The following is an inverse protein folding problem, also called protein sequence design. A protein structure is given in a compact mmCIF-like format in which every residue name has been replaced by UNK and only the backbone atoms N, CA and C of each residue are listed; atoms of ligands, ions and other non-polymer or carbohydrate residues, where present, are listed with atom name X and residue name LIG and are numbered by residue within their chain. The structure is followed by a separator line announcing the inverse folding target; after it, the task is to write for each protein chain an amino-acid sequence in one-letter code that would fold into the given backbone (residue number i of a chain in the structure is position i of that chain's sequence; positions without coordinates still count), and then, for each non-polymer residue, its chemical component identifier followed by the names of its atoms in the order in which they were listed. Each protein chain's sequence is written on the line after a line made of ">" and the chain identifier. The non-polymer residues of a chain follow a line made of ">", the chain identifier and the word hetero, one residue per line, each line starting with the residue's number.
data_IF_548538464563
#
_entry.id   IF_548538464563
#
_cell.length_a   1.000
_cell.length_b   1.000
_cell.length_c   1.000
_cell.angle_alpha   90.00
_cell.angle_beta   90.00
_cell.angle_gamma   90.00
#
_symmetry.space_group_name_H-M   'P 1'
#
loop_
_entity.id
_entity.type
_entity.pdbx_description
1 polymer ?
#
# COMPACT_ATOMS: atom_id res chain seq x y z
N UNK A 1 -13.27 13.67 9.44
CA UNK A 1 -11.58 13.15 8.28
C UNK A 1 -12.56 12.61 6.93
N UNK A 2 -12.59 11.21 7.14
CA UNK A 2 -12.41 10.75 5.83
C UNK A 2 -13.58 11.01 4.97
N UNK A 3 -14.65 11.04 5.43
CA UNK A 3 -16.13 11.18 5.02
C UNK A 3 -16.07 12.58 4.52
N UNK A 4 -15.76 13.64 4.80
CA UNK A 4 -15.58 14.64 4.52
C UNK A 4 -14.58 15.09 3.18
N UNK A 5 -13.46 14.31 3.40
CA UNK A 5 -12.48 14.13 2.09
C UNK A 5 -13.56 13.74 0.67
N UNK A 6 -13.90 12.44 1.37
CA UNK A 6 -15.02 11.78 -0.06
C UNK A 6 -15.94 12.88 -0.46
N UNK A 7 -16.80 13.76 0.24
CA UNK A 7 -17.74 14.64 -0.24
C UNK A 7 -16.63 16.13 -0.66
N UNK A 8 -15.98 16.11 -0.50
CA UNK A 8 -15.06 17.15 -1.33
C UNK A 8 -14.75 16.78 -2.51
N UNK A 9 -14.99 16.02 -2.81
CA UNK A 9 -14.17 15.34 -4.56
C UNK A 9 -15.74 15.85 -5.09
N UNK A 10 -15.76 16.40 -5.94
CA UNK A 10 -17.08 17.53 -7.05
C UNK A 10 -17.58 16.08 -7.73
N UNK A 11 -17.11 15.04 -7.99
CA UNK A 11 -18.05 13.96 -8.73
C UNK A 11 -18.54 13.04 -7.72
N UNK A 12 -18.21 12.94 -6.36
CA UNK A 12 -18.59 12.12 -5.20
C UNK A 12 -20.26 12.89 -4.60
N UNK A 13 -21.24 11.66 -5.29
CA UNK A 13 -22.36 12.45 -4.87
C UNK A 13 -22.81 12.19 -3.62
N UNK A 14 -23.36 13.29 -2.84
CA UNK A 14 -23.74 13.66 -1.75
C UNK A 14 -24.69 12.44 -1.06
N UNK A 15 -25.85 12.26 -2.06
CA UNK A 15 -26.59 10.86 -1.79
C UNK A 15 -26.38 10.00 -2.50
N UNK A 16 -26.41 9.05 -2.08
CA UNK A 16 -25.73 8.08 -0.83
C UNK A 16 -24.90 8.78 0.11
N UNK A 17 -24.93 8.94 1.12
CA UNK A 17 -23.48 9.70 1.50
C UNK A 17 -22.64 8.53 2.11
N UNK A 18 -21.47 8.75 1.39
CA UNK A 18 -20.52 8.06 1.60
C UNK A 18 -20.12 7.65 3.36
N UNK A 19 -19.58 5.89 3.66
CA UNK A 19 -19.72 5.29 4.64
C UNK A 19 -18.10 4.67 5.18
N UNK A 20 -17.99 4.35 5.92
CA UNK A 20 -16.71 4.01 5.97
C UNK A 20 -17.26 2.93 7.27
N UNK A 21 -16.24 1.35 6.71
CA UNK A 21 -16.94 0.71 7.21
C UNK A 21 -14.96 -0.06 8.00
N UNK A 22 -15.05 -0.95 9.24
CA UNK A 22 -14.35 -0.99 9.87
C UNK A 22 -14.18 -2.49 9.16
N UNK A 23 -12.93 -3.13 8.93
CA UNK A 23 -12.85 -4.75 7.97
C UNK A 23 -12.40 -5.45 8.86
N UNK A 24 -10.95 -4.88 9.35
CA UNK A 24 -10.21 -5.69 10.20
C UNK A 24 -9.16 -5.11 11.14
N UNK A 25 -8.46 -6.19 12.19
CA UNK A 25 -6.90 -5.51 12.65
C UNK A 25 -5.72 -6.57 11.52
N UNK A 26 -5.07 -5.79 11.75
CA UNK A 26 -3.61 -5.84 10.68
C UNK A 26 -2.70 -6.21 11.86
N UNK A 27 -1.72 -6.83 11.57
CA UNK A 27 -0.52 -7.46 12.49
C UNK A 27 -0.29 -6.00 12.64
N UNK A 28 -0.16 -4.60 11.81
CA UNK A 28 0.73 -3.25 11.51
C UNK A 28 -0.14 -1.99 11.61
N UNK A 29 -1.65 -2.30 11.56
CA UNK A 29 -2.73 -1.51 11.25
C UNK A 29 -4.47 -1.84 11.31
N UNK A 30 -4.58 -0.95 11.12
CA UNK A 30 -6.29 -0.86 10.88
C UNK A 30 -6.36 -0.91 9.23
N UNK A 31 -7.69 -1.79 8.90
CA UNK A 31 -7.90 -1.98 8.21
C UNK A 31 -9.88 -1.56 7.71
N UNK A 32 -9.87 0.05 6.96
CA UNK A 32 -10.82 0.72 6.92
C UNK A 32 -11.55 0.84 5.23
N UNK A 33 -12.58 0.00 5.31
CA UNK A 33 -12.86 0.39 3.36
C UNK A 33 -14.20 1.73 3.32
N UNK A 34 -13.69 2.40 2.73
CA UNK A 34 -14.31 4.27 2.68
C UNK A 34 -15.05 3.26 1.11
N UNK A 35 -16.59 3.58 1.40
CA UNK A 35 -17.60 3.50 0.15
C UNK A 35 -18.14 4.59 -0.15
N UNK A 36 -18.10 5.34 -1.12
CA UNK A 36 -18.94 5.98 -2.17
C UNK A 36 -19.60 6.36 -3.52
N UNK A 37 -20.15 7.39 -3.94
CA UNK A 37 -20.82 6.84 -5.35
C UNK A 37 -20.16 7.85 -6.10
N UNK A 38 -20.26 7.55 -7.52
CA UNK A 38 -19.85 8.76 -8.32
C UNK A 38 -21.23 8.93 -9.34
N UNK A 39 -21.48 10.09 -9.31
CA UNK A 39 -22.83 10.52 -10.15
C UNK A 39 -22.39 10.07 -11.57
N UNK A 40 -20.96 9.89 -12.18
CA UNK A 40 -20.71 10.22 -13.56
C UNK A 40 -19.56 8.76 -13.82
N UNK A 41 -19.81 8.07 -14.01
CA UNK A 41 -18.66 6.74 -13.82
C UNK A 41 -18.53 6.84 -15.44
N UNK A 42 -18.76 7.41 -16.50
CA UNK A 42 -18.45 7.27 -17.81
C UNK A 42 -17.39 7.87 -18.09
N UNK A 43 -16.80 9.46 -16.88
CA UNK A 43 -15.49 10.06 -17.49
C UNK A 43 -14.65 9.12 -16.17
N UNK A 44 -14.69 8.31 -16.34
CA UNK A 44 -13.25 7.74 -15.61
C UNK A 44 -13.77 7.70 -14.07
N UNK A 45 -13.18 6.33 -13.01
CA UNK A 45 -13.03 6.63 -11.79
C UNK A 45 -11.96 7.04 -11.16
N UNK A 46 -10.94 6.49 -11.70
CA UNK A 46 -9.90 6.51 -11.29
C UNK A 46 -9.04 7.40 -10.84
N UNK A 47 -9.68 8.98 -11.69
CA UNK A 47 -8.99 10.32 -11.42
C UNK A 47 -9.53 10.41 -10.16
N UNK A 48 -10.81 10.57 -10.23
CA UNK A 48 -11.59 10.35 -8.62
C UNK A 48 -11.02 9.49 -7.17
N UNK A 49 -10.94 8.02 -7.59
CA UNK A 49 -10.08 7.57 -6.67
C UNK A 49 -8.49 8.41 -6.21
N UNK A 50 -7.83 8.41 -7.05
CA UNK A 50 -6.42 9.29 -6.74
C UNK A 50 -7.00 10.41 -6.22
N UNK A 51 -7.88 10.97 -6.50
CA UNK A 51 -8.02 12.75 -5.60
C UNK A 51 -8.20 12.15 -4.03
N UNK A 52 -9.11 11.30 -3.69
CA UNK A 52 -9.42 11.11 -2.42
C UNK A 52 -8.38 10.15 -1.98
N UNK A 53 -7.82 9.17 -2.36
CA UNK A 53 -6.64 8.72 -1.87
C UNK A 53 -5.33 9.64 -1.47
N UNK A 54 -5.34 10.70 -2.43
CA UNK A 54 -3.98 11.93 -1.99
C UNK A 54 -4.80 12.89 -1.00
N UNK A 55 -5.76 13.31 -1.30
CA UNK A 55 -6.15 13.75 0.09
C UNK A 55 -6.54 13.50 1.33
N UNK A 56 -6.68 12.03 1.65
CA UNK A 56 -6.93 11.35 2.68
C UNK A 56 -4.97 11.10 3.26
N UNK A 57 -4.26 11.02 2.34
CA UNK A 57 -2.47 10.94 2.71
C UNK A 57 -2.26 12.13 3.73
N UNK A 58 -2.61 13.23 2.94
CA UNK A 58 -2.59 14.48 3.15
C UNK A 58 -3.37 14.58 4.50
N UNK A 59 -4.03 14.45 4.60
CA UNK A 59 -5.42 15.19 6.34
C UNK A 59 -4.26 13.72 6.78
N UNK A 60 -3.59 12.56 6.99
CA UNK A 60 -3.97 11.65 7.50
C UNK A 60 -2.10 12.11 7.99
N UNK A 61 -1.00 12.45 7.37
CA UNK A 61 -0.03 13.16 7.83
C UNK A 61 0.06 14.22 8.65
N UNK A 62 -1.34 15.20 7.86
CA UNK A 62 -1.44 16.56 9.24
C UNK A 62 -1.95 15.94 10.83
N UNK A 63 -2.40 15.13 10.72
CA UNK A 63 -3.47 14.39 11.86
C UNK A 63 -2.01 13.54 12.79
N UNK A 64 -1.25 13.58 12.27
CA UNK A 64 0.01 12.66 12.92
C UNK A 64 -0.39 11.04 12.49
N UNK A 65 -1.47 10.73 11.75
CA UNK A 65 -2.07 9.18 11.39
C UNK A 65 -0.49 8.59 10.84
N UNK A 66 -0.32 7.37 11.45
CA UNK A 66 0.91 6.95 10.68
C UNK A 66 0.16 5.64 9.99
N UNK A 67 0.75 5.85 8.43
CA UNK A 67 0.19 4.33 7.74
C UNK A 67 1.51 3.66 8.14
N UNK A 68 1.17 2.37 8.23
CA UNK A 68 1.79 1.44 8.45
C UNK A 68 3.20 0.96 7.01
N UNK A 69 3.82 0.89 6.93
CA UNK A 69 4.66 0.41 5.76
C UNK A 69 4.67 -0.72 5.84
N UNK A 70 4.51 -1.69 4.96
CA UNK A 70 5.40 -3.32 4.77
C UNK A 70 6.53 -3.61 5.21
N UNK A 71 7.05 -4.16 6.00
CA UNK A 71 8.59 -4.51 6.70
C UNK A 71 9.11 -4.71 5.63
N UNK A 72 10.18 -4.35 5.11
CA UNK A 72 11.21 -4.75 4.03
C UNK A 72 11.89 -6.21 4.72
N UNK A 73 11.71 -6.60 3.92
CA UNK A 73 12.59 -8.07 4.59
C UNK A 73 13.99 -7.91 3.81
N UNK A 74 15.01 -7.56 4.62
CA UNK A 74 16.39 -7.35 4.52
C UNK A 74 17.13 -8.59 4.84
N UNK A 75 17.34 -9.20 3.39
CA UNK A 75 18.59 -10.76 3.95
C UNK A 75 19.75 -10.31 3.99
N UNK A 76 20.04 -10.67 5.22
CA UNK A 76 21.18 -10.34 5.59
C UNK A 76 22.16 -11.61 4.79
N UNK A 77 22.48 -11.86 3.30
CA UNK A 77 23.24 -12.37 2.52
C UNK A 77 23.88 -11.30 1.13
N UNK A 78 23.27 -10.28 0.61
CA UNK A 78 24.20 -9.86 -0.37
C UNK A 78 25.63 -9.06 0.41
N UNK A 79 26.08 -9.19 1.23
CA UNK A 79 27.04 -8.12 1.99
C UNK A 79 28.37 -8.94 1.68
N UNK A 80 28.41 -10.17 0.59
CA UNK A 80 29.64 -10.30 0.25
C UNK A 80 29.88 -11.32 -0.78
N UNK A 81 30.23 -10.56 -1.84
CA UNK A 81 30.41 -11.32 -3.11
C UNK A 81 31.30 -12.33 -2.98
N UNK A 82 32.37 -12.30 -2.16
CA UNK A 82 33.63 -12.93 -1.97
C UNK A 82 33.12 -14.75 -1.49
N UNK A 83 32.85 -14.38 -0.39
CA UNK A 83 32.18 -15.73 0.16
C UNK A 83 31.35 -16.74 -0.80
N UNK A 84 30.31 -15.92 -1.51
CA UNK A 84 29.77 -16.47 -2.31
C UNK A 84 30.30 -17.09 -3.76
N UNK A 85 31.55 -16.11 -4.10
CA UNK A 85 32.01 -17.04 -4.97
C UNK A 85 32.91 -18.24 -4.79
N UNK A 86 33.87 -17.71 -3.61
CA UNK A 86 34.47 -19.31 -2.81
C UNK A 86 33.13 -20.22 -2.69
N UNK A 87 32.16 -20.48 -2.50
CA UNK A 87 31.23 -21.25 -1.71
C UNK A 87 30.73 -21.93 -3.09
N UNK A 88 30.88 -21.45 -4.28
CA UNK A 88 30.20 -21.53 -5.74
C UNK A 88 31.58 -22.58 -6.71
N UNK A 89 32.87 -21.53 -6.15
CA UNK A 89 33.82 -22.15 -6.74
C UNK A 89 34.19 -23.53 -6.16
N UNK A 90 34.31 -23.86 -4.83
CA UNK A 90 34.73 -25.07 -4.31
C UNK A 90 33.37 -26.03 -4.66
N UNK A 91 32.10 -25.83 -4.50
CA UNK A 91 31.43 -26.88 -5.18
C UNK A 91 31.40 -27.55 -6.47
N UNK A 92 31.90 -26.57 -7.46
CA UNK A 92 32.56 -27.12 -9.00
C UNK A 92 33.45 -27.96 -8.89
N UNK A 93 33.89 -28.36 -8.38
CA UNK A 93 35.53 -29.28 -7.92
C UNK A 93 35.61 -30.52 -7.59
N UNK A 94 33.70 -30.98 -6.97
CA UNK A 94 33.55 -32.47 -6.12
C UNK A 94 32.71 -32.76 -6.85
N UNK A 95 32.31 -32.33 -8.22
CA UNK A 95 30.76 -32.66 -9.18
C UNK A 95 31.97 -33.43 -10.30
N UNK A 96 32.92 -33.61 -10.52
CA UNK A 96 33.14 -34.45 -11.61
C UNK A 96 34.57 -35.86 -11.14
N UNK A 97 33.56 -36.43 -9.95
CA UNK A 97 34.19 -38.29 -10.18
C UNK A 97 33.03 -38.70 -9.58
N UNK A 98 32.25 -39.18 -11.51
CA UNK A 98 32.35 -40.52 -11.51
C UNK A 98 32.45 -40.56 -12.91
#
# INVERSE_FOLDING_TARGET
>A
LLKEIALSANRVAPKPAPTIRFRSLLDNGVDLLLRYWISDPENGISDVRSEIILKAWKAFQENGIQVPIPPREIYPGSADPQKTLDTLLNKSSQDDTI
#
